data_IF_399189956246
#
_entry.id   IF_399189956246
#
_cell.length_a   1.000
_cell.length_b   1.000
_cell.length_c   1.000
_cell.angle_alpha   90.00
_cell.angle_beta   90.00
_cell.angle_gamma   90.00
#
_symmetry.space_group_name_H-M   'P 1'
#
loop_
_entity.id
_entity.type
_entity.pdbx_description
1 polymer ?
#
# COMPACT_ATOMS: atom_id res chain seq x y z
N UNK A 1 3.47 -34.45 -6.76
CA UNK A 1 3.60 -34.42 -5.67
C UNK A 1 3.44 -33.10 -5.17
N UNK A 2 2.95 -32.67 -3.59
CA UNK A 2 3.10 -31.42 -2.61
C UNK A 2 4.12 -30.90 -2.57
N UNK A 3 4.74 -30.27 -3.28
CA UNK A 3 6.04 -29.28 -3.14
C UNK A 3 6.08 -28.77 -1.73
N UNK A 4 6.32 -29.02 -0.25
CA UNK A 4 6.74 -28.64 0.85
C UNK A 4 7.73 -27.60 0.53
N UNK A 5 7.73 -26.73 0.39
CA UNK A 5 8.88 -25.75 0.49
C UNK A 5 9.53 -25.54 2.16
N UNK A 6 10.82 -25.27 2.42
CA UNK A 6 11.59 -25.25 3.56
C UNK A 6 10.88 -24.58 4.65
N UNK A 7 10.59 -25.05 5.67
CA UNK A 7 9.92 -24.34 6.81
C UNK A 7 11.02 -23.32 7.44
N UNK A 8 10.99 -21.94 7.55
CA UNK A 8 12.00 -21.17 8.04
C UNK A 8 11.51 -20.82 9.50
N UNK A 9 12.36 -20.77 10.57
CA UNK A 9 11.67 -20.31 12.12
C UNK A 9 13.01 -19.46 12.84
N UNK A 10 13.38 -18.18 11.98
CA UNK A 10 14.19 -17.54 12.61
C UNK A 10 13.79 -16.92 14.40
N UNK A 11 14.92 -16.28 15.19
CA UNK A 11 14.46 -16.52 16.45
C UNK A 11 14.39 -14.82 16.18
N UNK A 12 14.59 -14.52 15.52
CA UNK A 12 14.16 -12.71 15.55
C UNK A 12 12.93 -12.29 14.29
N UNK A 13 11.65 -12.00 14.10
CA UNK A 13 11.09 -11.40 13.00
C UNK A 13 11.56 -10.92 11.93
N UNK A 14 12.05 -11.45 10.76
CA UNK A 14 12.47 -10.39 9.47
C UNK A 14 11.77 -9.30 9.43
N UNK A 15 12.85 -8.42 9.40
CA UNK A 15 12.66 -6.86 8.61
C UNK A 15 12.44 -6.89 6.99
N UNK A 16 11.24 -6.16 6.88
CA UNK A 16 11.22 -6.05 5.63
C UNK A 16 11.22 -4.17 5.11
N UNK A 17 10.43 -3.89 3.76
CA UNK A 17 10.50 -2.62 3.73
C UNK A 17 9.43 -2.75 2.35
N UNK A 18 8.11 -1.19 2.58
CA UNK A 18 7.02 -1.27 1.59
C UNK A 18 6.63 0.22 2.00
N UNK A 19 6.31 0.54 0.68
CA UNK A 19 5.52 2.24 0.78
C UNK A 19 3.88 2.19 0.95
N UNK A 20 2.88 2.60 1.16
CA UNK A 20 1.76 2.58 1.93
C UNK A 20 1.63 4.50 2.10
N UNK A 21 0.17 4.52 1.89
CA UNK A 21 -0.31 5.68 2.17
C UNK A 21 -1.13 5.87 3.59
N UNK A 22 -0.52 7.04 4.25
CA UNK A 22 -1.04 6.99 5.45
C UNK A 22 -2.87 7.57 5.72
N UNK A 23 -3.27 7.08 6.67
CA UNK A 23 -4.80 7.12 6.90
C UNK A 23 -5.02 7.55 7.33
N UNK A 24 -6.36 8.69 8.16
CA UNK A 24 -6.86 8.94 9.12
C UNK A 24 -8.45 8.67 9.22
N UNK A 25 -9.16 8.37 10.01
CA UNK A 25 -10.72 7.84 10.04
C UNK A 25 -11.29 9.01 10.28
N UNK A 26 -12.45 9.01 9.43
CA UNK A 26 -13.42 9.94 9.06
C UNK A 26 -13.55 10.84 10.69
N UNK A 27 -13.44 10.00 11.58
CA UNK A 27 -13.60 10.96 13.00
C UNK A 27 -12.52 11.19 13.64
N UNK A 28 -11.32 11.04 13.00
CA UNK A 28 -10.17 11.36 13.70
C UNK A 28 -9.64 11.12 14.49
N UNK A 29 -10.16 9.93 15.20
CA UNK A 29 -9.47 8.43 16.21
C UNK A 29 -8.93 8.09 16.17
N UNK A 30 -8.65 7.26 14.50
CA UNK A 30 -7.56 6.36 14.66
C UNK A 30 -6.94 6.68 13.26
N UNK A 31 -5.45 6.25 13.00
CA UNK A 31 -5.13 6.59 12.16
C UNK A 31 -3.83 4.97 11.59
N UNK A 32 -3.59 5.17 10.50
CA UNK A 32 -3.52 3.91 9.79
C UNK A 32 -2.75 3.86 8.47
N UNK A 33 -2.77 2.65 7.88
CA UNK A 33 -2.28 2.82 6.09
C UNK A 33 -2.63 1.64 5.29
N UNK A 34 -2.88 2.32 3.78
CA UNK A 34 -3.36 1.58 2.99
C UNK A 34 -2.59 1.38 2.19
N UNK A 35 -2.47 0.11 1.42
CA UNK A 35 -1.46 -0.26 0.22
C UNK A 35 -1.32 0.45 -0.57
N UNK A 36 -0.25 0.19 -1.57
CA UNK A 36 -0.40 1.27 -3.04
C UNK A 36 -0.94 0.15 -4.25
N UNK A 37 -0.71 -1.23 -3.80
CA UNK A 37 -1.41 -2.13 -4.80
C UNK A 37 -2.50 -2.79 -4.61
N UNK A 38 -2.97 -3.90 -5.19
CA UNK A 38 -3.85 -5.06 -4.71
C UNK A 38 -4.79 -5.18 -3.65
N UNK A 39 -3.33 -4.82 -2.84
CA UNK A 39 -4.29 -4.62 -1.18
C UNK A 39 -4.37 -3.27 -0.95
N UNK A 40 -4.55 -2.48 -1.66
CA UNK A 40 -5.07 -0.86 -1.46
C UNK A 40 -6.26 -0.62 -1.00
N UNK A 41 -7.38 -1.72 -0.99
CA UNK A 41 -8.68 -1.68 -1.08
C UNK A 41 -9.18 -1.40 0.63
N UNK A 42 -8.17 -1.82 1.70
CA UNK A 42 -9.02 -1.56 2.80
C UNK A 42 -8.01 -1.14 4.38
N UNK A 43 -8.29 -0.85 4.37
CA UNK A 43 -7.10 0.35 5.20
C UNK A 43 -6.94 -0.17 6.99
N UNK A 44 -5.47 -1.02 6.82
CA UNK A 44 -5.22 -1.47 7.94
C UNK A 44 -4.23 -0.93 9.33
N UNK A 45 -4.14 -1.23 10.23
CA UNK A 45 -3.36 -0.45 11.45
C UNK A 45 -1.44 -0.95 11.48
N UNK A 46 -1.52 -0.22 12.73
CA UNK A 46 0.35 -0.71 12.59
C UNK A 46 0.71 -1.47 13.06
N UNK A 47 -0.01 -2.52 13.85
CA UNK A 47 -0.62 -3.82 13.96
C UNK A 47 -1.86 -4.87 13.48
N UNK A 48 -1.10 -5.38 12.33
CA UNK A 48 -2.57 -6.55 12.12
C UNK A 48 -2.56 -7.35 10.83
N UNK A 49 -3.37 -8.54 10.96
CA UNK A 49 -3.13 -9.34 10.51
C UNK A 49 -3.80 -8.91 9.04
N UNK A 50 -3.51 -9.86 7.87
CA UNK A 50 -3.86 -9.91 6.60
C UNK A 50 -5.01 -10.55 6.62
N UNK A 51 -6.39 -10.15 5.44
CA UNK A 51 -6.98 -11.08 5.33
C UNK A 51 -7.34 -11.17 4.01
N UNK A 52 -8.09 -11.82 3.43
CA UNK A 52 -8.19 -12.21 1.79
C UNK A 52 -9.24 -11.07 0.98
N UNK A 53 -8.80 -10.39 0.26
CA UNK A 53 -9.18 -9.48 -0.65
C UNK A 53 -10.46 -10.09 -1.23
N UNK A 54 -10.30 -11.43 -1.76
CA UNK A 54 -11.36 -12.13 -2.38
C UNK A 54 -12.48 -12.40 -1.41
N UNK A 55 -12.46 -12.42 -0.01
CA UNK A 55 -13.26 -13.11 0.85
C UNK A 55 -13.34 -14.80 0.93
N UNK A 56 -12.03 -15.55 -0.19
CA UNK A 56 -12.03 -16.94 0.64
C UNK A 56 -11.98 -17.17 1.54
N UNK A 57 -12.62 -18.33 1.75
CA UNK A 57 -11.54 -18.83 3.42
C UNK A 57 -10.52 -19.81 3.29
N UNK A 58 -9.57 -19.29 3.85
CA UNK A 58 -8.41 -19.92 3.90
C UNK A 58 -7.11 -19.03 4.67
N UNK A 59 -6.34 -19.38 5.43
CA UNK A 59 -5.33 -18.76 6.19
C UNK A 59 -3.98 -17.90 5.10
N UNK A 60 -4.31 -16.55 5.28
CA UNK A 60 -3.41 -16.30 4.87
C UNK A 60 -2.09 -16.31 5.57
N UNK A 61 -1.08 -16.57 4.42
CA UNK A 61 -0.67 -15.88 2.88
C UNK A 61 -0.98 -17.30 2.30
N UNK A 62 -1.68 -17.30 1.43
CA UNK A 62 -1.85 -18.79 0.71
C UNK A 62 -1.37 -18.44 -1.00
N UNK A 63 -0.47 -19.77 -1.33
CA UNK A 63 0.23 -19.35 -2.31
C UNK A 63 -0.12 -19.61 -3.71
N UNK A 64 -1.48 -19.79 -3.29
CA UNK A 64 -2.58 -19.96 -5.05
C UNK A 64 -3.87 -18.52 -4.93
N UNK A 65 -3.57 -17.50 -3.58
CA UNK A 65 -4.14 -16.51 -3.63
C UNK A 65 -2.89 -15.03 -3.95
N UNK A 66 -3.61 -14.28 -3.87
CA UNK A 66 -2.89 -12.90 -3.39
C UNK A 66 -2.52 -11.99 -1.67
N UNK A 67 -3.81 -12.89 -1.55
CA UNK A 67 -3.66 -12.66 0.24
C UNK A 67 -2.40 -12.25 0.97
N UNK A 68 -2.28 -11.28 1.78
CA UNK A 68 -1.32 -11.09 2.72
C UNK A 68 -0.93 -9.74 2.28
N UNK A 69 -0.33 -9.09 3.39
CA UNK A 69 1.01 -8.24 3.35
C UNK A 69 2.54 -8.55 2.42
N UNK A 70 2.46 -7.55 1.75
CA UNK A 70 3.65 -7.75 1.29
C UNK A 70 5.21 -6.64 1.42
N UNK A 71 5.87 -6.84 1.56
CA UNK A 71 7.39 -6.04 1.59
C UNK A 71 8.66 -6.57 0.91
N UNK A 72 9.81 -5.94 0.50
CA UNK A 72 10.56 -6.30 -0.06
C UNK A 72 11.92 -6.38 1.22
N UNK A 73 12.92 -6.64 0.75
CA UNK A 73 14.03 -6.94 1.81
C UNK A 73 15.10 -5.82 1.71
N UNK A 74 14.81 -5.22 0.84
CA UNK A 74 15.66 -3.92 0.66
C UNK A 74 15.15 -2.51 0.78
N UNK A 75 15.58 -1.79 1.37
CA UNK A 75 14.98 -0.33 1.87
C UNK A 75 15.12 0.81 0.53
N UNK A 76 16.32 0.63 -0.33
CA UNK A 76 16.43 1.11 -1.58
C UNK A 76 15.64 0.88 -2.77
N UNK A 77 15.11 -0.23 -2.82
CA UNK A 77 14.22 -1.17 -3.40
C UNK A 77 12.36 -0.38 -3.39
N UNK A 78 12.35 -0.04 -2.05
CA UNK A 78 11.01 0.38 -1.56
C UNK A 78 11.22 2.29 -1.61
N UNK A 79 12.55 2.41 -1.43
CA UNK A 79 12.12 3.98 -1.83
C UNK A 79 12.32 4.19 -3.35
N UNK A 80 12.91 3.29 -4.61
CA UNK A 80 12.46 3.73 -5.52
C UNK A 80 10.83 3.63 -6.57
N UNK A 81 10.37 2.66 -5.34
CA UNK A 81 9.03 2.76 -5.79
C UNK A 81 8.15 4.18 -5.63
N UNK A 82 8.58 5.26 -4.69
CA UNK A 82 8.31 6.27 -4.44
C UNK A 82 8.49 7.72 -5.87
N UNK A 83 9.60 7.19 -6.33
CA UNK A 83 9.79 7.82 -7.79
C UNK A 83 8.36 8.20 -8.85
N UNK A 84 7.53 7.41 -8.66
CA UNK A 84 6.40 7.24 -9.44
C UNK A 84 5.78 8.24 -8.88
N UNK A 85 5.17 9.41 -10.16
CA UNK A 85 4.11 9.77 -9.42
C UNK A 85 2.81 9.56 -8.79
N UNK A 86 2.34 8.30 -8.72
CA UNK A 86 1.14 7.77 -8.04
C UNK A 86 1.57 7.26 -6.70
N UNK A 87 2.99 7.14 -6.45
CA UNK A 87 3.50 6.71 -5.53
C UNK A 87 3.90 7.91 -4.43
N UNK A 88 4.63 9.02 -4.98
CA UNK A 88 5.18 10.29 -4.65
C UNK A 88 5.34 10.63 -3.08
N UNK A 89 3.49 10.75 -3.18
CA UNK A 89 2.58 11.05 -1.65
C UNK A 89 2.53 9.63 -0.63
N UNK A 90 3.09 8.39 -0.88
CA UNK A 90 3.17 7.00 -0.07
C UNK A 90 4.55 7.62 0.80
N UNK A 91 4.06 6.96 2.39
CA UNK A 91 5.25 7.00 3.34
C UNK A 91 5.43 5.55 2.99
N UNK A 92 7.21 5.66 3.06
CA UNK A 92 8.06 4.44 3.29
C UNK A 92 7.97 4.03 4.63
N UNK A 93 7.56 2.27 4.50
CA UNK A 93 7.55 1.82 6.10
C UNK A 93 8.63 0.82 6.50
N UNK A 94 8.76 0.50 7.83
CA UNK A 94 9.64 -0.22 7.80
C UNK A 94 8.92 -1.30 8.79
N UNK A 95 9.22 -2.50 8.07
CA UNK A 95 8.16 -3.67 8.79
C UNK A 95 8.40 -5.27 9.37
N UNK A 96 7.97 -5.07 10.73
CA UNK A 96 8.11 -6.48 11.32
C UNK A 96 7.53 -7.59 10.60
N UNK A 97 8.24 -8.42 10.13
CA UNK A 97 7.15 -9.53 9.24
C UNK A 97 6.59 -10.96 10.38
N UNK A 98 5.51 -10.55 10.53
CA UNK A 98 4.82 -11.64 11.68
C UNK A 98 4.22 -12.80 11.28
N UNK A 99 4.12 -13.55 11.96
CA UNK A 99 3.00 -15.06 11.86
C UNK A 99 3.51 -16.11 10.65
N UNK A 100 2.75 -16.29 9.99
CA UNK A 100 2.92 -17.26 8.60
C UNK A 100 3.61 -16.46 7.83
N UNK A 101 4.93 -16.68 7.03
CA UNK A 101 5.52 -15.97 5.65
C UNK A 101 5.72 -17.40 4.72
N UNK A 102 6.04 -16.44 3.25
CA UNK A 102 6.46 -16.94 2.35
C UNK A 102 7.60 -16.12 1.93
N UNK A 103 8.96 -16.70 1.90
CA UNK A 103 10.17 -15.90 1.37
C UNK A 103 10.33 -15.62 0.20
N UNK A 104 10.47 -14.82 -0.87
CA UNK A 104 10.53 -14.69 -2.15
C UNK A 104 11.79 -14.32 -2.26
N UNK A 105 12.60 -14.49 -3.89
CA UNK A 105 14.19 -13.77 -3.66
C UNK A 105 13.65 -12.19 -3.55
N UNK A 106 12.99 -11.48 -4.04
CA UNK A 106 12.89 -10.09 -3.55
C UNK A 106 12.25 -9.21 -2.30
N UNK A 107 11.73 -10.46 -1.40
CA UNK A 107 10.61 -9.75 -0.63
C UNK A 107 10.00 -11.43 0.43
N UNK A 108 8.97 -10.68 1.01
CA UNK A 108 7.75 -11.26 2.06
C UNK A 108 6.26 -11.30 1.64
N UNK A 109 5.73 -12.36 1.65
CA UNK A 109 4.10 -12.33 1.62
C UNK A 109 3.89 -12.95 3.03
N UNK A 110 3.46 -12.17 3.76
CA UNK A 110 2.97 -12.57 5.36
C UNK A 110 1.66 -12.06 6.09
N UNK A 111 1.57 -12.86 6.98
CA UNK A 111 0.11 -13.15 7.28
C UNK A 111 -0.10 -12.14 8.59
N UNK A 112 0.79 -11.32 9.18
CA UNK A 112 0.90 -10.35 10.61
C UNK A 112 1.73 -9.37 10.48
N UNK A 113 1.88 -8.26 10.36
CA UNK A 113 2.82 -7.13 10.30
C UNK A 113 2.92 -6.72 11.57
N UNK A 114 4.13 -5.39 11.87
CA UNK A 114 4.14 -4.22 12.47
C UNK A 114 4.33 -2.97 12.04
N UNK A 115 4.48 -1.93 11.89
CA UNK A 115 4.98 -1.28 11.44
C UNK A 115 5.64 -0.59 12.31
N UNK A 116 7.03 -0.30 12.06
CA UNK A 116 7.85 0.18 13.48
C UNK A 116 8.31 1.96 12.58
N UNK A 117 8.67 1.78 11.36
CA UNK A 117 8.48 3.72 11.59
C UNK A 117 7.91 3.55 10.17
N UNK A 118 7.42 5.04 10.15
CA UNK A 118 6.94 5.27 8.46
C UNK A 118 7.47 6.89 8.12
N UNK A 119 8.43 6.42 7.45
CA UNK A 119 8.80 7.58 6.51
C UNK A 119 8.27 8.49 5.38
N UNK A 120 7.06 9.17 5.85
CA UNK A 120 6.46 10.44 4.32
C UNK A 120 7.82 11.04 4.14
N UNK A 121 7.30 11.34 2.63
CA UNK A 121 8.22 11.80 1.81
C UNK A 121 8.43 13.13 1.67
N UNK A 122 8.57 14.48 0.94
CA UNK A 122 8.50 15.40 1.49
C UNK A 122 7.27 15.89 1.13
N UNK A 123 6.82 17.16 0.91
CA UNK A 123 5.89 17.85 0.56
C UNK A 123 6.22 18.43 -0.67
N UNK A 124 4.99 18.51 -1.60
CA UNK A 124 4.46 18.47 -3.28
C UNK A 124 5.59 19.78 -3.45
N UNK A 125 6.21 20.83 -2.67
CA UNK A 125 6.76 21.83 -2.98
C UNK A 125 8.19 21.48 -2.88
N UNK A 126 8.48 20.20 -2.55
CA UNK A 126 10.16 19.12 -2.37
C UNK A 126 10.70 19.78 -0.69
N UNK A 127 9.45 20.93 -0.41
CA UNK A 127 10.08 21.10 1.58
C UNK A 127 10.03 19.68 2.55
N UNK A 128 10.66 20.34 3.56
CA UNK A 128 10.23 18.56 4.26
C UNK A 128 9.07 18.78 4.87
N UNK A 129 8.50 17.74 5.11
CA UNK A 129 7.14 18.06 6.13
C UNK A 129 7.05 17.59 7.56
N UNK A 130 6.11 18.56 7.79
CA UNK A 130 5.94 18.64 9.11
C UNK A 130 4.70 18.04 9.76
N UNK A 131 3.77 18.10 8.75
CA UNK A 131 2.60 17.19 8.73
C UNK A 131 2.33 16.54 7.65
N UNK A 132 0.78 15.80 7.61
CA UNK A 132 0.30 14.52 7.14
C UNK A 132 -1.37 15.76 6.63
N UNK A 133 -1.44 15.84 5.70
CA UNK A 133 -2.83 16.65 5.36
C UNK A 133 -3.73 16.01 4.36
N UNK A 134 -4.86 16.43 4.27
CA UNK A 134 -5.75 15.61 3.14
C UNK A 134 -5.17 15.44 1.54
N UNK A 135 -5.40 14.65 1.61
CA UNK A 135 -4.45 13.63 -0.11
C UNK A 135 -6.01 14.46 -0.95
N UNK A 136 -7.37 14.46 -0.70
CA UNK A 136 -7.98 14.67 -1.13
C UNK A 136 -9.11 13.82 -1.76
N UNK A 137 -8.98 12.32 -1.72
CA UNK A 137 -9.12 10.85 -1.70
C UNK A 137 -8.82 10.45 -0.35
N UNK A 138 -9.75 8.78 -1.02
CA UNK A 138 -9.43 7.70 0.23
C UNK A 138 -10.33 6.74 0.25
N UNK A 139 -11.17 5.95 1.40
CA UNK A 139 -11.49 4.87 1.47
C UNK A 139 -13.52 4.98 2.40
N UNK A 140 -14.48 3.95 2.22
CA UNK A 140 -15.22 4.56 2.93
C UNK A 140 -14.67 4.40 4.75
N UNK A 141 -14.91 5.47 4.98
CA UNK A 141 -14.81 5.79 6.59
C UNK A 141 -13.37 6.19 6.52
N UNK A 142 -12.37 6.75 6.01
CA UNK A 142 -11.13 6.97 5.70
C UNK A 142 -10.97 7.92 4.89
N UNK A 143 -9.57 8.58 5.35
CA UNK A 143 -9.04 9.92 4.09
C UNK A 143 -7.48 9.45 4.55
N UNK A 144 -7.27 8.97 2.88
CA UNK A 144 -6.01 9.67 2.57
C UNK A 144 -5.20 10.71 2.71
N UNK A 145 -3.72 10.56 3.25
CA UNK A 145 -2.96 12.06 3.81
C UNK A 145 -1.52 11.98 2.50
N UNK A 146 -1.22 13.23 2.74
CA UNK A 146 -0.27 13.58 1.94
C UNK A 146 0.88 14.19 2.62
N UNK A 147 2.24 14.26 2.41
CA UNK A 147 3.50 14.61 3.17
C UNK A 147 2.71 16.69 3.28
N UNK A 148 2.97 17.28 4.29
CA UNK A 148 2.81 18.49 3.79
C UNK A 148 3.48 19.52 4.23
N UNK A 149 4.30 20.23 4.39
CA UNK A 149 5.02 21.47 5.10
C UNK A 149 4.22 22.65 5.60
N UNK A 150 5.20 23.36 6.32
CA UNK A 150 3.91 24.11 7.48
C UNK A 150 3.79 25.11 6.92
N UNK A 151 4.38 25.87 5.31
CA UNK A 151 3.44 26.92 4.12
C UNK A 151 2.59 25.87 3.58
N UNK A 152 2.86 24.51 2.96
CA UNK A 152 1.54 24.21 2.53
C UNK A 152 0.37 23.72 2.98
N UNK A 153 0.14 23.36 4.23
CA UNK A 153 -0.67 23.11 5.10
C UNK A 153 -1.78 24.03 5.09
N UNK A 154 -1.45 25.23 5.24
CA UNK A 154 -2.41 26.02 5.40
C UNK A 154 -3.79 26.17 4.84
N UNK A 155 -5.37 26.02 5.70
CA UNK A 155 -6.25 25.63 5.14
C UNK A 155 -7.02 24.62 4.93
N UNK A 156 -5.86 23.52 5.22
CA UNK A 156 -6.19 21.67 5.10
C UNK A 156 -6.28 21.40 6.39
N UNK A 157 -7.40 20.12 6.21
CA UNK A 157 -7.62 19.24 7.41
C UNK A 157 -6.13 18.42 7.61
N UNK A 158 -6.06 18.74 8.59
CA UNK A 158 -4.07 18.03 8.90
C UNK A 158 -3.86 17.53 9.90
N UNK A 159 -2.81 16.27 10.58
CA UNK A 159 -2.27 15.79 11.60
C UNK A 159 -0.73 16.08 12.10
N UNK A 160 -0.20 16.38 12.96
CA UNK A 160 1.29 16.84 12.72
C UNK A 160 1.52 15.08 12.58
N UNK A 161 3.09 14.42 12.56
CA UNK A 161 3.92 13.54 12.21
C UNK A 161 3.38 13.09 13.86
N UNK A 162 3.56 13.32 14.72
CA UNK A 162 3.72 12.89 15.76
C UNK A 162 2.33 12.45 16.71
N UNK A 163 0.98 13.49 16.01
CA UNK A 163 -0.16 13.43 16.35
C UNK A 163 -0.83 12.10 15.42
N UNK A 164 -0.23 11.99 13.91
CA UNK A 164 -0.31 10.30 13.59
C UNK A 164 0.13 9.11 14.47
N UNK A 165 1.30 9.19 14.33
CA UNK A 165 2.07 8.45 15.67
C UNK A 165 1.81 7.87 16.76
N UNK A 166 0.60 9.00 17.54
CA UNK A 166 -0.20 8.68 18.50
C UNK A 166 -1.41 8.13 18.29
N UNK A 167 -2.01 8.54 17.17
CA UNK A 167 -3.24 7.65 16.87
C UNK A 167 -3.00 6.25 16.30
N UNK A 168 -2.15 6.00 15.65
CA UNK A 168 -1.69 5.09 15.04
C UNK A 168 -1.40 3.54 16.12
N UNK A 169 -0.80 4.41 16.73
CA UNK A 169 -0.66 3.46 18.19
C UNK A 169 0.36 2.47 17.95
N UNK A 170 0.80 1.34 19.19
CA UNK A 170 1.58 0.72 18.54
C UNK A 170 3.37 0.82 18.36
N UNK A 171 3.27 2.03 19.16
CA UNK A 171 4.80 2.20 19.05
C UNK A 171 5.27 2.95 18.05
N UNK A 172 4.28 2.88 16.98
CA UNK A 172 4.79 3.51 16.07
C UNK A 172 5.87 4.84 16.00
N UNK A 173 7.06 4.98 14.92
CA UNK A 173 7.90 6.00 15.27
C UNK A 173 7.86 6.78 13.36
N UNK A 174 7.05 8.15 13.25
CA UNK A 174 6.68 8.63 12.18
C UNK A 174 7.97 9.62 11.95
N UNK A 175 8.94 9.57 11.27
CA UNK A 175 9.74 10.57 10.93
C UNK A 175 10.00 11.26 9.62
N UNK A 176 10.43 12.60 10.06
CA UNK A 176 10.16 13.21 8.37
C UNK A 176 11.25 12.03 7.60
N UNK A 177 10.81 11.82 6.32
CA UNK A 177 11.77 11.36 5.46
C UNK A 177 12.76 12.37 5.16
N UNK A 178 14.11 12.07 4.88
CA UNK A 178 15.30 13.06 4.60
C UNK A 178 14.92 13.08 3.07
N UNK A 179 14.84 14.21 2.15
CA UNK A 179 14.61 14.09 1.13
C UNK A 179 16.35 13.40 0.37
N UNK A 180 16.45 12.90 -1.19
CA UNK A 180 17.34 12.49 -1.19
C UNK A 180 18.37 13.97 -1.43
N UNK A 181 19.80 13.42 -0.51
CA UNK A 181 20.57 14.61 -0.93
C UNK A 181 20.34 15.61 -2.13
N UNK A 182 20.10 16.64 -2.37
CA UNK A 182 20.54 17.43 -3.85
C UNK A 182 21.66 16.86 -4.59
N UNK A 183 21.53 16.16 -5.50
CA UNK A 183 22.50 15.71 -6.30
C UNK A 183 22.37 17.32 -7.56
N UNK A 184 24.20 18.04 -8.01
CA UNK A 184 23.86 19.39 -8.50
C UNK A 184 23.39 18.79 -10.41
N UNK A 185 22.76 19.65 -10.80
CA UNK A 185 22.11 19.30 -11.95
C UNK A 185 23.32 18.49 -12.83
N UNK A 186 23.36 17.56 -13.71
CA UNK A 186 23.97 16.74 -14.83
C UNK A 186 22.76 17.03 -15.77
N UNK A 187 23.10 17.37 -16.64
CA UNK A 187 22.15 17.54 -17.57
C UNK A 187 21.91 16.00 -17.85
N UNK A 188 20.13 16.04 -18.12
CA UNK A 188 19.21 15.14 -17.92
C UNK A 188 18.93 15.42 -19.45
N UNK A 189 18.73 14.15 -20.43
CA UNK A 189 18.03 14.24 -21.97
C UNK A 189 16.47 14.43 -21.58
N UNK A 190 15.73 14.77 -22.15
CA UNK A 190 14.25 15.14 -21.87
C UNK A 190 13.21 13.43 -21.67
N UNK A 191 12.45 14.23 -20.59
CA UNK A 191 10.97 13.46 -20.24
C UNK A 191 10.38 12.77 -21.49
N UNK A 192 10.50 11.87 -20.71
CA UNK A 192 9.71 10.02 -21.24
C UNK A 192 8.53 10.09 -20.44
N UNK A 193 7.15 10.47 -22.11
CA UNK A 193 6.07 9.42 -21.70
C UNK A 193 6.40 8.16 -21.16
N UNK A 194 5.43 7.81 -20.16
CA UNK A 194 5.12 5.78 -20.12
C UNK A 194 5.43 5.65 -21.69
N UNK A 195 6.18 4.82 -22.11
CA UNK A 195 6.79 3.85 -22.82
C UNK A 195 5.72 2.89 -23.24
N UNK A 196 5.42 2.68 -24.64
CA UNK A 196 4.62 2.11 -25.26
C UNK A 196 4.56 0.58 -24.70
N UNK A 197 5.27 0.06 -24.06
CA UNK A 197 5.31 -1.23 -23.45
C UNK A 197 4.47 -0.86 -21.83
N UNK A 198 4.83 -0.24 -20.95
CA UNK A 198 3.91 0.08 -19.96
C UNK A 198 2.51 0.47 -19.99
N UNK A 199 2.19 1.34 -21.27
CA UNK A 199 0.81 1.57 -21.54
C UNK A 199 -0.02 0.07 -22.32
N UNK A 200 0.77 -0.72 -22.90
CA UNK A 200 0.37 -2.11 -23.13
C UNK A 200 0.05 -2.65 -21.47
N UNK A 201 0.79 -2.84 -21.00
CA UNK A 201 0.74 -3.89 -19.45
C UNK A 201 -0.19 -3.39 -18.94
N UNK A 202 -0.87 -1.76 -18.85
CA UNK A 202 -1.79 -1.14 -18.08
C UNK A 202 -3.16 -1.77 -19.07
N UNK A 203 -3.14 -1.29 -20.37
CA UNK A 203 -3.68 -1.87 -21.45
C UNK A 203 -4.47 -2.97 -21.29
N UNK A 204 -3.68 -4.05 -20.84
CA UNK A 204 -3.92 -5.54 -21.00
C UNK A 204 -4.22 -5.99 -19.14
N UNK A 205 -4.36 -5.59 -18.10
CA UNK A 205 -4.89 -5.13 -16.76
C UNK A 205 -6.41 -4.85 -17.35
N UNK A 206 -6.46 -3.29 -17.37
CA UNK A 206 -7.72 -2.91 -17.74
C UNK A 206 -8.88 -4.00 -18.82
N UNK A 207 -8.38 -4.43 -19.73
CA UNK A 207 -8.75 -5.67 -20.06
C UNK A 207 -9.15 -6.82 -19.73
N UNK A 208 -8.42 -7.09 -18.52
CA UNK A 208 -8.85 -8.52 -17.82
C UNK A 208 -9.47 -8.19 -16.82
N UNK A 209 -9.83 -6.96 -16.72
CA UNK A 209 -10.47 -6.36 -15.29
C UNK A 209 -12.27 -6.39 -16.24
N UNK A 210 -12.17 -5.60 -17.33
CA UNK A 210 -13.62 -5.83 -17.79
C UNK A 210 -14.06 -7.30 -18.28
N UNK A 211 -13.42 -8.15 -18.89
CA UNK A 211 -13.93 -9.08 -19.01
C UNK A 211 -14.29 -10.14 -18.11
N UNK A 212 -13.64 -9.88 -16.89
CA UNK A 212 -14.31 -10.49 -15.51
C UNK A 212 -15.09 -9.55 -15.21
N UNK A 213 -15.70 -8.53 -15.16
CA UNK A 213 -17.05 -7.77 -15.05
C UNK A 213 -17.98 -8.69 -15.77
N UNK A 214 -17.84 -8.34 -17.16
CA UNK A 214 -19.11 -8.87 -18.35
C UNK A 214 -19.10 -10.63 -17.80
N UNK A 215 -17.76 -11.29 -17.66
CA UNK A 215 -18.15 -12.40 -16.77
C UNK A 215 -19.00 -12.81 -15.29
N UNK A 216 -18.69 -11.80 -14.57
CA UNK A 216 -19.72 -11.47 -13.54
C UNK A 216 -21.67 -11.02 -13.81
N UNK A 217 -21.24 -10.25 -15.00
CA UNK A 217 -22.85 -10.28 -15.62
C UNK A 217 -23.54 -11.06 -16.12
N UNK A 218 -22.96 -11.95 -17.00
CA UNK A 218 -23.45 -12.74 -17.75
C UNK A 218 -23.55 -13.96 -16.81
N UNK A 219 -23.37 -14.55 -15.74
CA UNK A 219 -23.84 -15.26 -14.56
C UNK A 219 -25.19 -14.99 -13.84
N UNK A 220 -25.22 -13.44 -13.46
CA UNK A 220 -26.02 -12.17 -13.00
C UNK A 220 -27.27 -12.80 -13.96
N UNK A 221 -27.35 -12.33 -15.63
CA UNK A 221 -28.44 -12.37 -16.13
C UNK A 221 -28.71 -14.13 -16.41
N UNK A 222 -27.77 -15.21 -16.39
CA UNK A 222 -28.30 -16.42 -16.40
C UNK A 222 -29.10 -16.88 -15.36
N UNK A 223 -28.79 -16.40 -14.13
CA UNK A 223 -29.96 -16.59 -13.14
C UNK A 223 -30.84 -15.88 -13.15
N UNK A 224 -31.17 -14.98 -13.88
CA UNK A 224 -32.02 -14.39 -14.26
C UNK A 224 -33.56 -14.59 -15.34
N UNK A 225 -32.70 -15.56 -15.91
CA UNK A 225 -33.57 -16.30 -16.51
C UNK A 225 -33.80 -17.57 -16.43
N UNK A 226 -33.29 -18.55 -15.60
CA UNK A 226 -33.81 -19.62 -15.17
C UNK A 226 -35.01 -19.75 -13.71
N UNK A 227 -35.91 -18.24 -13.72
CA UNK A 227 -36.56 -18.09 -13.00
C UNK A 227 -38.04 -17.63 -13.64
N UNK A 228 -38.36 -17.95 -14.49
CA UNK A 228 -39.29 -17.00 -14.98
C UNK A 228 -39.73 -18.41 -16.35
N UNK A 229 -39.32 -19.66 -15.47
CA UNK A 229 -40.22 -21.17 -16.43
C UNK A 229 -40.15 -21.89 -15.68
N UNK A 230 -40.73 -21.61 -14.61
CA UNK A 230 -42.19 -22.38 -13.47
C UNK A 230 -43.03 -21.80 -12.99
N UNK A 231 -44.04 -21.35 -14.00
CA UNK A 231 -45.74 -21.59 -13.63
C UNK A 231 -46.49 -22.20 -14.67
#
# INVERSE_FOLDING_TARGET
>A
MRLRLPVERPTEPPTGYKIAHPVLSQDGTRAGFTGVSLGGALPYGVLDDASCVYGRRHRPPARLCDCGFHCVHDRTAAEALLCTAEHRAAALLEVSVLGAYIRFERGFRYARQRVRTAAPGPCDCGATAGALADAGWGRPGWRALAPACAPCVRGRASVSLAGFARLAGEGLRVVAGGGPAAVPPADLPAEGEPGVPELVAEAALLQARLDWFQTQLARLGERGAGGAERD
#
